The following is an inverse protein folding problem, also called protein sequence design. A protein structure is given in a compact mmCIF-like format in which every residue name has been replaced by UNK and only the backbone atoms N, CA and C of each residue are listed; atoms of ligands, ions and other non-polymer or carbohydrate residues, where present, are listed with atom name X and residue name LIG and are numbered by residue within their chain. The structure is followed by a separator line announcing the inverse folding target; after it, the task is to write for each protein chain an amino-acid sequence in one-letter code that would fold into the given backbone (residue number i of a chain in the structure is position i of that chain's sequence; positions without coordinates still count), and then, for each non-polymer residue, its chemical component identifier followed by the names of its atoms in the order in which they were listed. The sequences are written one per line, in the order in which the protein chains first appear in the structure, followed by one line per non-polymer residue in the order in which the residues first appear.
data_IF_384741013712
#
_entry.id   IF_384741013712
#
_cell.length_a   1.000
_cell.length_b   1.000
_cell.length_c   1.000
_cell.angle_alpha   90.00
_cell.angle_beta   90.00
_cell.angle_gamma   90.00
#
_symmetry.space_group_name_H-M   'P 1'
#
loop_
_entity.id
_entity.type
_entity.pdbx_description
1 polymer ?
#
# COMPACT_ATOMS: atom_id res chain seq x y z
N UNK A 1 -11.76 -1.12 21.41
CA UNK A 1 -10.74 -0.73 20.65
C UNK A 1 -10.92 -1.51 19.38
N UNK A 2 -11.13 -0.60 17.81
CA UNK A 2 -11.01 -1.04 16.92
C UNK A 2 -9.68 -2.33 16.78
N UNK A 3 -10.71 -3.70 16.42
CA UNK A 3 -9.85 -4.71 16.04
C UNK A 3 -9.02 -4.54 14.78
N UNK A 4 -7.37 -4.67 15.30
CA UNK A 4 -7.19 -5.26 13.63
C UNK A 4 -7.36 -6.49 13.12
N UNK A 5 -7.42 -7.27 11.83
CA UNK A 5 -7.65 -8.68 11.78
C UNK A 5 -5.98 -8.33 10.54
N UNK A 6 -5.61 -9.74 10.23
CA UNK A 6 -4.81 -10.16 9.01
C UNK A 6 -3.11 -9.26 9.47
N UNK A 7 -2.75 -9.44 11.00
CA UNK A 7 -1.66 -8.35 11.10
C UNK A 7 -0.51 -8.40 10.62
N UNK A 8 -0.08 -6.89 10.57
CA UNK A 8 1.69 -7.72 10.15
C UNK A 8 2.32 -6.75 10.33
N UNK A 9 3.43 -6.99 10.91
CA UNK A 9 4.71 -6.30 11.55
C UNK A 9 5.85 -5.83 9.99
N UNK A 10 6.98 -5.57 10.74
CA UNK A 10 7.94 -5.11 10.31
C UNK A 10 8.60 -5.96 10.22
N UNK A 11 8.97 -7.17 9.62
CA UNK A 11 9.56 -8.22 9.43
C UNK A 11 11.01 -8.73 10.10
N UNK A 12 12.04 -7.65 9.86
CA UNK A 12 12.81 -7.10 10.95
C UNK A 12 12.93 -8.08 12.39
N UNK A 13 11.80 -7.17 13.18
CA UNK A 13 11.32 -7.96 14.01
C UNK A 13 10.39 -9.45 14.26
N UNK A 14 10.59 -10.00 13.59
CA UNK A 14 10.22 -11.08 13.38
C UNK A 14 10.23 -11.86 14.78
N UNK A 15 9.69 -12.12 15.39
CA UNK A 15 9.95 -13.22 16.67
C UNK A 15 10.73 -12.33 17.93
N UNK A 16 10.56 -10.99 17.88
CA UNK A 16 11.38 -9.83 18.75
C UNK A 16 9.87 -9.25 19.31
N UNK A 17 10.14 -8.41 20.55
CA UNK A 17 9.40 -7.49 20.75
C UNK A 17 9.28 -6.13 20.15
N UNK A 18 7.96 -5.80 19.67
CA UNK A 18 7.58 -5.08 18.32
C UNK A 18 6.50 -3.45 19.19
N UNK A 19 6.27 -2.43 18.68
CA UNK A 19 5.55 -1.32 18.78
C UNK A 19 4.58 -1.45 17.92
N UNK A 20 4.49 -1.36 16.35
CA UNK A 20 3.75 -0.87 15.45
C UNK A 20 2.92 -3.00 14.80
N UNK A 21 1.72 -2.60 14.70
CA UNK A 21 1.22 -3.94 13.82
C UNK A 21 0.27 -3.12 12.99
N UNK A 22 -0.05 -3.50 11.49
CA UNK A 22 -0.65 -3.10 10.39
C UNK A 22 -1.55 -4.46 9.87
N UNK A 23 -2.81 -3.36 9.50
CA UNK A 23 -3.98 -4.67 9.35
C UNK A 23 -4.97 -4.06 8.62
N UNK A 24 -6.11 -5.08 8.38
CA UNK A 24 -7.16 -4.65 7.74
C UNK A 24 -7.99 -4.85 8.76
N UNK A 25 -9.16 -3.34 9.01
CA UNK A 25 -9.65 -3.23 10.43
C UNK A 25 -11.67 -2.17 9.71
N UNK A 26 -11.94 -2.08 10.25
CA UNK A 26 -13.34 -1.77 10.23
C UNK A 26 -13.84 -0.31 10.96
N UNK A 27 -13.81 0.85 9.87
CA UNK A 27 -14.22 2.28 10.36
C UNK A 27 -15.54 2.32 11.68
N UNK A 28 -16.59 1.40 11.12
CA UNK A 28 -17.88 1.37 12.11
C UNK A 28 -18.04 -0.29 12.10
N UNK A 29 -18.66 -0.51 13.77
CA UNK A 29 -18.96 -2.05 13.85
C UNK A 29 -19.83 -2.36 13.77
N UNK A 30 -21.13 -3.28 13.12
CA UNK A 30 -21.82 -3.61 12.65
C UNK A 30 -22.06 -5.26 12.13
N UNK A 31 -23.35 -5.47 11.95
CA UNK A 31 -23.51 -7.02 11.29
C UNK A 31 -23.61 -6.90 10.28
N UNK A 32 -22.55 -7.20 9.83
CA UNK A 32 -22.73 -7.34 8.16
C UNK A 32 -21.83 -6.52 7.13
N UNK A 33 -20.80 -5.86 8.29
CA UNK A 33 -19.90 -5.49 7.46
C UNK A 33 -19.18 -5.90 7.02
N UNK A 34 -18.25 -4.71 5.92
CA UNK A 34 -16.73 -5.82 5.64
C UNK A 34 -15.83 -4.83 5.72
N UNK A 35 -14.36 -5.22 6.05
CA UNK A 35 -13.37 -4.74 6.26
C UNK A 35 -13.03 -3.32 5.24
N UNK A 36 -12.66 -1.86 5.69
CA UNK A 36 -13.10 -1.49 4.84
C UNK A 36 -12.05 -0.06 5.06
N UNK A 37 -11.08 -0.28 5.60
CA UNK A 37 -10.10 0.19 6.04
C UNK A 37 -8.34 -0.27 6.54
N UNK A 38 -7.39 0.36 6.46
CA UNK A 38 -5.71 0.04 7.05
C UNK A 38 -6.00 0.56 8.19
N UNK A 39 -5.45 0.16 9.10
CA UNK A 39 -5.52 0.78 10.23
C UNK A 39 -3.33 0.42 10.67
N UNK A 40 -3.05 0.90 11.70
CA UNK A 40 -1.68 1.48 12.47
C UNK A 40 -2.27 1.41 13.58
N UNK A 41 -1.97 0.26 14.45
CA UNK A 41 -1.46 -0.20 15.56
C UNK A 41 -0.63 0.28 16.63
N UNK A 42 -0.67 0.74 18.15
CA UNK A 42 0.60 0.39 18.88
C UNK A 42 0.45 -0.52 19.81
N UNK A 43 0.71 -1.56 19.82
CA UNK A 43 0.85 -3.01 20.36
C UNK A 43 0.68 -2.01 22.06
N UNK A 44 1.49 -1.72 22.41
CA UNK A 44 1.70 -1.33 23.85
C UNK A 44 1.36 -0.16 24.17
N UNK A 45 0.66 0.12 25.30
CA UNK A 45 -0.49 1.48 25.58
C UNK A 45 -1.24 2.04 24.56
N UNK A 46 -1.97 3.30 25.43
CA UNK A 46 -3.56 4.05 24.62
C UNK A 46 -3.58 4.85 23.79
N UNK A 47 -2.38 4.74 23.04
CA UNK A 47 -2.19 5.02 21.22
C UNK A 47 -3.47 4.92 20.82
N UNK A 48 -4.29 6.24 19.82
CA UNK A 48 -5.31 5.83 19.28
C UNK A 48 -4.64 5.19 17.99
N UNK A 49 -5.67 4.71 17.33
CA UNK A 49 -5.32 3.76 15.87
C UNK A 49 -4.65 4.97 14.79
N UNK A 50 -3.85 5.18 14.22
CA UNK A 50 -4.32 5.61 12.44
C UNK A 50 -5.12 5.09 11.74
N UNK A 51 -5.59 5.46 11.01
CA UNK A 51 -6.83 4.54 10.02
C UNK A 51 -6.24 5.68 8.53
N UNK A 52 -6.29 4.70 7.37
CA UNK A 52 -6.80 4.78 6.12
C UNK A 52 -7.74 4.44 5.71
N UNK A 53 -9.11 5.55 5.17
CA UNK A 53 -10.29 4.74 4.78
C UNK A 53 -10.67 5.21 3.22
N UNK A 54 -11.24 4.66 2.52
CA UNK A 54 -11.82 5.80 1.22
C UNK A 54 -13.14 4.95 1.07
N UNK A 55 -14.25 6.17 1.06
CA UNK A 55 -15.70 5.30 0.74
C UNK A 55 -15.82 4.08 -0.12
N UNK A 56 -16.37 3.41 -0.22
CA UNK A 56 -16.74 2.38 -0.90
C UNK A 56 -15.66 1.79 -1.06
N UNK A 57 -14.44 1.87 -0.08
CA UNK A 57 -13.35 0.94 -0.75
C UNK A 57 -12.99 -0.30 0.12
N UNK A 58 -12.64 -1.39 -0.35
CA UNK A 58 -12.07 -2.62 0.15
C UNK A 58 -10.84 -2.67 0.78
N UNK A 59 -9.93 -2.73 1.16
CA UNK A 59 -8.63 -3.12 0.90
C UNK A 59 -8.41 -4.92 1.68
N UNK A 60 -7.70 -5.35 1.19
CA UNK A 60 -7.12 -6.74 1.18
C UNK A 60 -5.82 -6.96 1.81
N UNK A 61 -5.59 -8.04 2.30
CA UNK A 61 -4.54 -7.91 3.40
C UNK A 61 -3.22 -6.93 2.82
N UNK A 62 -3.09 -6.41 4.00
CA UNK A 62 -1.63 -5.38 3.98
C UNK A 62 -0.15 -6.23 3.90
N UNK A 63 0.17 -4.97 3.12
CA UNK A 63 2.17 -5.78 3.16
C UNK A 63 2.77 -5.13 3.60
N UNK A 64 3.58 -4.94 4.67
CA UNK A 64 5.20 -4.17 5.57
C UNK A 64 6.24 -4.43 4.02
N UNK A 65 6.78 -2.94 3.32
CA UNK A 65 7.89 -2.85 2.47
C UNK A 65 8.84 -2.18 3.25
N UNK A 66 9.79 -2.99 4.05
CA UNK A 66 10.68 -2.14 5.08
C UNK A 66 12.09 -1.42 3.53
N UNK A 67 12.58 -0.18 3.90
CA UNK A 67 13.16 0.74 3.03
C UNK A 67 14.20 -0.18 2.75
N UNK A 68 14.86 0.20 1.41
CA UNK A 68 15.97 -0.33 0.95
C UNK A 68 17.36 -0.36 1.25
N UNK A 69 17.16 0.77 2.38
CA UNK A 69 18.32 1.09 3.29
C UNK A 69 17.95 0.79 4.86
N UNK A 70 18.59 -0.11 5.39
CA UNK A 70 17.97 0.03 7.15
C UNK A 70 18.09 1.51 7.79
N UNK A 71 16.73 1.65 8.50
CA UNK A 71 16.48 2.19 9.01
C UNK A 71 16.05 2.01 10.43
N UNK A 72 16.26 2.55 11.99
CA UNK A 72 16.07 3.14 13.05
C UNK A 72 14.83 2.64 13.56
N UNK A 73 13.85 3.33 12.88
CA UNK A 73 12.11 3.71 13.09
C UNK A 73 11.60 2.29 12.39
N UNK A 74 10.90 1.63 13.67
CA UNK A 74 10.15 0.29 13.08
C UNK A 74 8.93 0.43 12.23
N UNK A 75 8.59 1.49 11.83
CA UNK A 75 7.27 2.45 11.24
C UNK A 75 8.51 2.81 10.19
N UNK A 76 9.33 3.01 10.11
CA UNK A 76 10.18 2.53 8.33
C UNK A 76 9.60 2.34 6.98
N UNK A 77 9.39 2.74 5.99
CA UNK A 77 8.89 1.79 4.98
C UNK A 77 7.61 2.02 4.92
N UNK A 78 6.79 1.45 3.92
CA UNK A 78 5.26 1.16 3.02
C UNK A 78 4.64 0.28 3.64
N UNK A 79 3.06 0.33 3.20
CA UNK A 79 2.20 -0.13 3.35
C UNK A 79 1.77 -0.60 2.32
N UNK A 80 1.26 -1.82 1.44
CA UNK A 80 0.61 -1.98 0.08
C UNK A 80 -0.28 -3.30 0.59
N UNK A 81 -1.27 -2.55 -0.27
CA UNK A 81 -2.18 -3.53 -0.18
C UNK A 81 -3.29 -3.39 -1.90
N UNK A 82 -3.75 -4.26 -1.86
CA UNK A 82 -4.97 -4.24 -3.03
C UNK A 82 -5.81 -3.86 -2.64
N UNK A 83 -6.52 -2.70 -3.36
CA UNK A 83 -8.12 -2.42 -2.75
C UNK A 83 -9.10 -2.49 -4.03
N UNK A 84 -10.20 -3.11 -3.91
CA UNK A 84 -11.33 -2.86 -4.68
C UNK A 84 -12.12 -1.81 -4.09
N UNK A 85 -12.49 -0.72 -5.39
CA UNK A 85 -13.09 0.14 -5.33
C UNK A 85 -14.72 -0.33 -6.13
N UNK A 86 -15.84 -0.04 -4.90
CA UNK A 86 -16.96 -1.02 -5.27
C UNK A 86 -17.73 0.21 -6.06
N UNK A 87 -17.42 1.44 -6.31
CA UNK A 87 -18.09 2.77 -6.46
C UNK A 87 -17.90 3.09 -8.05
N UNK A 88 -16.28 2.53 -8.41
CA UNK A 88 -15.95 2.49 -9.89
C UNK A 88 -15.68 1.23 -10.31
N UNK A 89 -15.58 0.31 -9.68
CA UNK A 89 -15.43 -1.16 -10.04
C UNK A 89 -14.47 -1.43 -10.54
N UNK A 90 -13.44 -0.82 -10.09
CA UNK A 90 -11.93 -1.67 -10.32
C UNK A 90 -11.17 -1.89 -9.39
N UNK A 91 -9.93 -2.32 -9.23
CA UNK A 91 -9.00 -2.40 -7.99
C UNK A 91 -7.85 -1.58 -8.44
N UNK A 92 -7.02 -1.07 -7.29
CA UNK A 92 -5.96 -0.78 -7.51
C UNK A 92 -5.07 -0.98 -6.67
N UNK A 93 -3.89 -0.95 -6.90
CA UNK A 93 -2.67 -1.14 -5.65
C UNK A 93 -2.23 0.29 -4.94
N UNK A 94 -2.20 0.60 -3.68
CA UNK A 94 -2.14 1.11 -2.64
C UNK A 94 -1.53 1.45 -1.97
N UNK A 95 -0.53 2.30 -2.05
CA UNK A 95 1.00 2.57 -1.06
C UNK A 95 0.97 3.23 -0.11
N UNK A 96 1.00 3.34 1.16
CA UNK A 96 1.06 4.01 2.07
C UNK A 96 1.83 4.37 2.95
N UNK A 97 2.53 5.40 3.59
CA UNK A 97 3.85 5.61 4.28
C UNK A 97 3.38 5.16 5.24
N UNK A 98 4.21 4.29 6.56
CA UNK A 98 4.16 3.15 7.01
C UNK A 98 4.10 3.83 8.74
N UNK A 99 4.29 5.30 8.94
CA UNK A 99 4.42 6.01 9.70
C UNK A 99 2.84 6.55 10.16
N UNK A 100 2.42 7.40 9.22
CA UNK A 100 0.87 8.49 9.07
C UNK A 100 -0.04 7.35 8.30
N UNK A 101 0.39 6.68 7.32
CA UNK A 101 -1.09 6.26 6.50
C UNK A 101 -1.45 7.13 5.86
N UNK A 102 -0.73 7.95 5.01
CA UNK A 102 -0.77 8.45 4.21
C UNK A 102 -0.40 8.12 2.79
N UNK A 103 -1.55 8.56 1.73
CA UNK A 103 -0.90 8.03 0.39
C UNK A 103 -0.23 8.66 0.06
N UNK A 104 0.86 7.51 -0.45
CA UNK A 104 2.29 7.67 -1.43
C UNK A 104 2.08 7.67 -2.91
N UNK A 105 1.25 6.40 -3.12
CA UNK A 105 1.21 6.43 -4.70
C UNK A 105 -0.09 5.61 -4.49
N UNK A 106 -0.74 5.45 -5.70
CA UNK A 106 -1.66 4.52 -6.31
C UNK A 106 -1.18 4.10 -7.79
N UNK A 107 -1.80 2.71 -7.96
CA UNK A 107 -1.40 2.13 -9.37
C UNK A 107 -3.53 1.37 -10.07
N UNK A 108 -3.88 1.79 -11.14
CA UNK A 108 -5.15 1.34 -11.24
C UNK A 108 -4.99 0.35 -12.12
N UNK A 109 -5.19 -0.94 -11.59
CA UNK A 109 -5.45 -2.55 -11.87
C UNK A 109 -6.20 -2.94 -13.15
N UNK A 110 -5.54 -3.20 -14.51
CA UNK A 110 -6.79 -3.52 -15.73
C UNK A 110 -8.18 -4.51 -14.91
N UNK A 111 -8.13 -5.40 -14.20
CA UNK A 111 -8.65 -6.09 -13.92
C UNK A 111 -9.46 -6.13 -12.60
N UNK A 112 -10.51 -6.45 -12.07
CA UNK A 112 -10.94 -6.39 -10.58
C UNK A 112 -10.27 -7.53 -10.30
N UNK A 113 -9.38 -7.41 -9.41
CA UNK A 113 -8.94 -8.04 -8.15
C UNK A 113 -9.56 -8.50 -7.21
N UNK A 114 -10.18 -10.09 -6.68
CA UNK A 114 -11.34 -10.52 -6.07
C UNK A 114 -10.42 -9.89 -4.65
N UNK A 115 -11.11 -9.35 -3.19
CA UNK A 115 -10.49 -9.31 -2.37
C UNK A 115 -10.40 -10.75 -1.52
N UNK A 116 -8.91 -10.51 -1.24
CA UNK A 116 -8.21 -11.92 -1.05
C UNK A 116 -7.36 -11.67 0.60
N UNK A 117 -7.58 -12.94 1.18
CA UNK A 117 -7.05 -12.63 2.60
C UNK A 117 -5.92 -14.05 2.21
N UNK A 118 -5.26 -14.12 1.71
CA UNK A 118 -4.09 -14.97 1.45
C UNK A 118 -2.65 -13.65 1.80
N UNK A 119 -1.93 -14.58 2.70
CA UNK A 119 -0.53 -13.97 2.68
C UNK A 119 0.03 -13.40 1.91
N UNK A 120 0.25 -12.36 1.48
CA UNK A 120 0.97 -11.37 0.45
C UNK A 120 2.26 -11.19 1.02
N UNK A 121 3.06 -11.65 -0.02
CA UNK A 121 4.74 -11.33 0.06
C UNK A 121 5.53 -10.57 -0.56
N UNK A 122 6.37 -9.68 0.05
CA UNK A 122 6.93 -8.72 -0.96
C UNK A 122 8.64 -9.14 -0.68
N UNK A 123 8.74 -9.58 -1.72
CA UNK A 123 10.60 -10.07 -1.87
C UNK A 123 11.35 -8.78 -2.56
N UNK A 124 12.78 -8.63 -2.13
CA UNK A 124 13.49 -8.06 -3.05
C UNK A 124 13.89 -8.52 -4.41
N UNK A 125 12.83 -7.90 -5.05
CA UNK A 125 13.80 -8.49 -6.92
C UNK A 125 15.39 -7.79 -7.06
N UNK A 126 15.89 -8.22 -8.03
CA UNK A 126 16.80 -7.67 -8.85
C UNK A 126 16.55 -6.65 -9.26
N UNK A 127 16.53 -5.03 -8.80
CA UNK A 127 15.32 -4.12 -9.25
C UNK A 127 16.50 -3.43 -11.45
N UNK A 128 17.69 -4.50 -11.42
CA UNK A 128 18.13 -4.06 -12.89
C UNK A 128 17.44 -4.28 -13.83
N UNK A 129 16.77 -5.34 -13.40
CA UNK A 129 16.14 -6.22 -14.59
C UNK A 129 14.59 -5.54 -15.36
N UNK A 130 14.24 -4.48 -14.38
CA UNK A 130 12.96 -3.88 -14.54
C UNK A 130 13.05 -2.00 -14.96
N UNK A 131 14.18 -1.81 -15.14
CA UNK A 131 15.00 -0.52 -15.75
C UNK A 131 15.31 -0.47 -17.46
N UNK A 132 15.47 -1.77 -17.62
CA UNK A 132 15.93 -2.01 -18.99
C UNK A 132 14.85 -2.18 -20.38
N UNK A 133 13.13 -1.81 -19.72
CA UNK A 133 12.66 -2.38 -20.81
C UNK A 133 11.54 -0.81 -20.45
N UNK A 134 12.55 0.16 -20.21
CA UNK A 134 11.26 1.06 -20.07
C UNK A 134 11.60 1.56 -21.61
N UNK A 135 10.14 1.93 -22.61
CA UNK A 135 10.46 2.44 -23.84
C UNK A 135 11.37 3.56 -23.66
N UNK A 136 11.77 4.15 -24.77
CA UNK A 136 12.57 5.56 -25.04
C UNK A 136 11.80 6.41 -25.42
N UNK A 137 11.09 7.68 -25.01
CA UNK A 137 10.10 8.71 -25.51
C UNK A 137 10.53 8.48 -27.19
N UNK A 138 9.43 7.92 -27.96
CA UNK A 138 9.38 8.23 -29.88
C UNK A 138 9.76 9.55 -29.85
N UNK A 139 11.07 10.00 -30.20
CA UNK A 139 11.33 11.11 -30.50
C UNK A 139 10.78 11.68 -31.66
N UNK A 140 9.93 11.92 -32.01
CA UNK A 140 9.39 12.06 -33.93
C UNK A 140 9.05 13.89 -33.57
N UNK A 141 9.42 14.65 -34.10
CA UNK A 141 9.22 15.65 -34.78
C UNK A 141 10.45 16.14 -35.61
N UNK A 142 10.77 15.54 -36.73
CA UNK A 142 11.87 16.51 -37.77
C UNK A 142 11.06 17.71 -38.36
N UNK A 143 11.41 18.89 -38.74
CA UNK A 143 11.66 19.69 -39.45
C UNK A 143 10.06 20.48 -39.83
N UNK A 144 9.64 21.70 -39.50
CA UNK A 144 9.95 23.04 -40.80
C UNK A 144 9.91 24.57 -40.11
N UNK A 145 11.26 24.51 -39.72
CA UNK A 145 11.40 26.40 -39.63
C UNK A 145 12.75 26.80 -41.16
N UNK A 146 11.49 27.19 -42.20
CA UNK A 146 11.72 28.30 -43.57
C UNK A 146 11.26 29.07 -43.28
N UNK A 147 11.47 30.78 -43.74
CA UNK A 147 11.37 32.43 -43.35
C UNK A 147 11.67 32.92 -42.15
N UNK A 148 12.45 33.86 -42.11
CA UNK A 148 12.14 34.61 -43.18
C UNK A 148 14.14 35.21 -42.68
N UNK A 149 14.50 35.82 -44.30
CA UNK A 149 14.93 36.75 -44.62
C UNK A 149 15.67 37.33 -45.35
#
# INVERSE_FOLDING_TARGET
TPGVELPRINPIYHGLDYKYTWGVGLTEQGPGEMYDCIMKLHVKGDAEPIVWSQKNCYPSEAVFVPPPVFDQSEDAGVVVSVVYDAEANHSFVLVLDAKDLTEKARAILPEIVPLSFTNGCFALGDISRGMQEAPSPQGNVSDDEQEEE
#
